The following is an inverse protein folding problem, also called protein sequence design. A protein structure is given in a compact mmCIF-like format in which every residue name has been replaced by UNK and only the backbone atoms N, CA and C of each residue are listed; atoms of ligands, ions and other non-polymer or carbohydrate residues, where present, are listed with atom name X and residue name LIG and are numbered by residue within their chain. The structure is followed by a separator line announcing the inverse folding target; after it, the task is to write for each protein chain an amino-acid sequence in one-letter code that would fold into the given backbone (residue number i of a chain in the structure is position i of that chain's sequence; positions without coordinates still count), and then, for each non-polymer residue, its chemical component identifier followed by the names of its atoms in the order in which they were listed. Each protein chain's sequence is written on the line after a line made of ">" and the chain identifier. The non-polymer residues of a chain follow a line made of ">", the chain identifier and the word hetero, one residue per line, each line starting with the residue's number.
data_IF_434438002963
#
_entry.id   IF_434438002963
#
_cell.length_a   1.000
_cell.length_b   1.000
_cell.length_c   1.000
_cell.angle_alpha   90.00
_cell.angle_beta   90.00
_cell.angle_gamma   90.00
#
_symmetry.space_group_name_H-M   'P 1'
#
loop_
_entity.id
_entity.type
_entity.pdbx_description
1 polymer ?
#
# COMPACT_ATOMS: atom_id res chain seq x y z
N UNK A 1 -10.44 51.25 34.97
CA UNK A 1 -9.72 49.96 35.14
C UNK A 1 -10.35 49.06 34.57
N UNK A 2 -9.56 49.08 33.10
CA UNK A 2 -10.49 47.94 31.96
C UNK A 2 -9.37 47.29 31.35
N UNK A 3 -9.31 46.04 31.75
CA UNK A 3 -8.36 45.20 31.06
C UNK A 3 -8.13 45.17 29.70
N UNK A 4 -7.22 45.17 29.29
CA UNK A 4 -6.00 45.15 28.19
C UNK A 4 -6.08 43.70 27.76
N UNK A 5 -7.20 43.30 26.42
CA UNK A 5 -7.27 42.11 25.86
C UNK A 5 -6.60 42.48 24.44
N UNK A 6 -5.37 42.10 24.69
CA UNK A 6 -4.37 41.32 23.71
C UNK A 6 -4.56 40.52 23.13
N UNK A 7 -5.12 40.79 21.80
CA UNK A 7 -5.54 39.72 20.62
C UNK A 7 -4.12 39.03 20.32
N UNK A 8 -4.02 37.82 21.00
CA UNK A 8 -2.58 37.94 20.50
C UNK A 8 -3.32 36.64 19.34
N UNK A 9 -2.74 36.81 18.27
CA UNK A 9 -2.71 35.90 16.93
C UNK A 9 -1.62 34.87 16.89
N UNK A 10 -2.25 33.64 18.12
CA UNK A 10 -1.47 32.22 18.02
C UNK A 10 -2.44 31.32 16.79
N UNK A 11 -2.03 32.30 15.56
CA UNK A 11 -1.99 31.20 14.33
C UNK A 11 -1.68 29.91 14.66
N UNK A 12 -2.28 28.76 14.96
CA UNK A 12 -1.98 28.08 14.79
C UNK A 12 -1.30 27.18 13.50
N UNK A 13 0.31 27.04 13.13
CA UNK A 13 0.15 26.57 12.12
C UNK A 13 -0.55 25.31 12.06
N UNK A 14 -1.92 25.05 11.30
CA UNK A 14 -2.25 24.42 10.56
C UNK A 14 -0.85 23.68 9.75
N UNK A 15 -0.30 23.00 9.88
CA UNK A 15 0.96 22.59 8.95
C UNK A 15 1.41 21.80 9.46
N UNK A 16 1.45 20.36 9.96
CA UNK A 16 1.15 19.50 9.91
C UNK A 16 0.03 18.66 9.28
N UNK A 17 -0.24 19.38 8.27
CA UNK A 17 -1.04 17.78 7.43
C UNK A 17 0.77 16.62 7.38
N UNK A 18 0.90 16.01 9.10
CA UNK A 18 1.03 14.84 8.46
C UNK A 18 0.04 14.12 7.20
N UNK A 19 0.67 13.83 6.10
CA UNK A 19 -0.21 13.76 4.71
C UNK A 19 -0.99 12.60 5.02
N UNK A 20 -2.56 12.79 4.87
CA UNK A 20 -3.34 12.18 5.08
C UNK A 20 -3.05 10.91 3.32
N UNK A 21 -2.27 10.00 4.61
CA UNK A 21 -2.35 8.81 3.19
C UNK A 21 -3.13 8.69 2.62
N UNK A 22 -3.30 8.99 1.16
CA UNK A 22 -4.69 8.68 0.75
C UNK A 22 -4.57 7.30 0.88
N UNK A 23 -5.98 6.13 1.25
CA UNK A 23 -6.33 4.75 2.11
C UNK A 23 -6.64 4.22 0.49
N UNK A 24 -6.43 5.16 -0.70
CA UNK A 24 -7.15 4.78 -2.11
C UNK A 24 -5.75 4.02 -2.97
N UNK A 25 -4.16 4.63 -2.20
CA UNK A 25 -3.26 3.80 -2.76
C UNK A 25 -2.57 3.17 -1.87
N UNK A 26 -2.79 2.16 -1.60
CA UNK A 26 -2.34 1.46 -0.90
C UNK A 26 -0.73 0.83 -1.77
N UNK A 27 0.21 1.11 -1.51
CA UNK A 27 1.45 0.47 -2.15
C UNK A 27 1.54 -0.80 -3.06
N UNK A 28 2.12 -0.82 -4.12
CA UNK A 28 1.71 -2.35 -4.59
C UNK A 28 2.38 -3.17 -3.64
N UNK A 29 4.03 -2.96 -2.70
CA UNK A 29 4.50 -3.76 -1.21
C UNK A 29 3.83 -3.93 -0.49
N UNK A 30 3.20 -2.67 0.15
CA UNK A 30 2.01 -3.14 1.01
C UNK A 30 1.04 -4.08 0.87
N UNK A 31 0.57 -4.11 -0.45
CA UNK A 31 -0.76 -5.21 -0.81
C UNK A 31 -0.18 -6.88 -0.93
N UNK A 32 1.08 -6.84 -1.25
CA UNK A 32 2.03 -8.41 -1.35
C UNK A 32 2.77 -8.53 0.50
N UNK A 33 2.85 -7.93 0.46
CA UNK A 33 3.49 -8.11 1.95
C UNK A 33 2.01 -8.08 3.05
N UNK A 34 0.81 -7.74 2.96
CA UNK A 34 -0.36 -8.15 3.43
C UNK A 34 -1.00 -9.25 3.32
N UNK A 35 -0.94 -9.61 1.42
CA UNK A 35 -1.18 -11.16 1.16
C UNK A 35 -0.34 -11.86 1.71
N UNK A 36 0.98 -12.05 1.70
CA UNK A 36 1.93 -12.91 2.42
C UNK A 36 1.24 -13.42 3.57
N UNK A 37 1.25 -12.11 4.90
CA UNK A 37 0.65 -12.43 5.93
C UNK A 37 -0.70 -12.61 6.16
N UNK A 38 -1.63 -13.34 5.31
CA UNK A 38 -2.73 -13.84 4.99
C UNK A 38 -2.83 -14.94 4.65
N UNK A 39 -1.35 -15.58 4.09
CA UNK A 39 -1.59 -16.98 3.63
C UNK A 39 -1.78 -18.10 4.82
N UNK A 40 -2.46 -19.19 4.94
CA UNK A 40 -2.56 -19.91 5.99
C UNK A 40 -1.35 -20.50 5.77
N UNK A 41 -0.98 -20.97 7.45
CA UNK A 41 0.13 -22.00 7.48
C UNK A 41 0.21 -22.85 6.81
N UNK A 42 1.43 -23.11 6.30
CA UNK A 42 2.05 -24.30 5.45
C UNK A 42 1.58 -24.16 3.93
N UNK A 43 1.00 -23.43 3.21
CA UNK A 43 0.83 -22.45 1.79
C UNK A 43 2.05 -22.69 1.40
N UNK A 44 1.99 -23.16 -0.04
CA UNK A 44 2.68 -23.16 -0.98
C UNK A 44 2.53 -22.03 -1.69
N UNK A 45 3.72 -20.81 -1.53
CA UNK A 45 3.73 -19.33 -1.78
C UNK A 45 4.33 -19.56 -3.28
N UNK A 46 4.65 -20.21 -3.90
CA UNK A 46 4.72 -20.54 -5.35
C UNK A 46 3.60 -20.70 -5.98
N UNK A 47 3.01 -21.52 -5.69
CA UNK A 47 1.70 -22.09 -6.11
C UNK A 47 0.48 -20.78 -5.69
N UNK A 48 0.26 -19.96 -4.85
CA UNK A 48 -1.07 -19.18 -4.53
C UNK A 48 -0.39 -18.15 -5.05
N UNK A 49 0.85 -17.76 -5.18
CA UNK A 49 1.32 -16.19 -6.47
C UNK A 49 1.01 -16.69 -7.28
N UNK A 50 1.33 -17.98 -8.34
CA UNK A 50 0.85 -18.04 -9.60
C UNK A 50 -0.50 -18.17 -10.36
N UNK A 51 -1.27 -18.42 -8.98
CA UNK A 51 -2.70 -18.28 -8.76
C UNK A 51 -3.20 -16.66 -9.38
N UNK A 52 -2.20 -15.55 -8.64
CA UNK A 52 -2.42 -14.75 -8.38
C UNK A 52 -2.24 -13.37 -9.99
N UNK A 53 -0.89 -14.26 -10.50
CA UNK A 53 -0.59 -14.02 -11.66
C UNK A 53 -1.68 -14.13 -12.80
N UNK A 54 -1.94 -15.28 -12.80
CA UNK A 54 -3.33 -15.95 -13.45
C UNK A 54 -4.39 -14.68 -13.64
N UNK A 55 -5.11 -14.22 -11.86
CA UNK A 55 -5.44 -13.29 -11.76
C UNK A 55 -5.63 -12.13 -12.27
N UNK A 56 -4.75 -11.48 -11.93
CA UNK A 56 -4.26 -9.82 -12.51
C UNK A 56 -3.85 -10.08 -14.37
N UNK A 57 -3.41 -11.35 -14.99
CA UNK A 57 -3.43 -11.53 -16.09
C UNK A 57 -5.03 -11.56 -17.20
N UNK A 58 -6.19 -12.09 -16.57
CA UNK A 58 -7.76 -11.79 -16.81
C UNK A 58 -7.84 -10.30 -16.40
N UNK A 59 -7.05 -9.56 -16.38
CA UNK A 59 -8.05 -8.18 -16.25
C UNK A 59 -6.82 -7.28 -17.33
N UNK A 60 -6.35 -7.71 -17.75
CA UNK A 60 -5.16 -6.64 -18.59
C UNK A 60 -6.09 -5.83 -19.90
N UNK A 61 -5.87 -4.71 -19.89
CA UNK A 61 -4.25 -4.24 -19.54
C UNK A 61 -4.68 -3.68 -18.54
N UNK A 62 -3.01 -3.65 -17.85
CA UNK A 62 -2.98 -3.08 -16.19
C UNK A 62 -2.66 -1.61 -15.53
N UNK A 63 -3.38 -1.07 -15.03
CA UNK A 63 -2.34 0.07 -14.57
C UNK A 63 -0.63 -0.15 -14.28
N UNK A 64 -0.15 0.82 -13.80
CA UNK A 64 1.16 0.60 -13.21
C UNK A 64 1.17 -0.10 -11.97
N UNK A 65 1.09 0.73 -10.64
CA UNK A 65 0.84 -0.35 -9.34
C UNK A 65 0.09 -1.51 -9.52
N UNK A 66 -1.02 -1.93 -10.24
CA UNK A 66 -1.01 -3.49 -10.30
C UNK A 66 -0.21 -4.19 -11.44
N UNK A 67 0.55 -3.25 -12.62
CA UNK A 67 1.97 -4.09 -13.45
C UNK A 67 3.08 -4.56 -12.22
N UNK A 68 3.73 -3.84 -11.11
CA UNK A 68 4.25 -4.33 -10.42
C UNK A 68 4.22 -4.88 -9.67
N UNK A 69 2.75 -5.05 -8.80
CA UNK A 69 1.85 -5.92 -8.05
C UNK A 69 2.59 -7.35 -9.03
N UNK A 70 1.86 -7.54 -10.07
CA UNK A 70 2.08 -8.84 -10.61
C UNK A 70 3.56 -9.12 -11.01
N UNK A 71 4.47 -8.61 -11.17
CA UNK A 71 5.58 -8.44 -11.11
C UNK A 71 6.47 -9.24 -9.61
N UNK A 72 6.10 -8.95 -8.63
CA UNK A 72 6.17 -9.29 -7.40
C UNK A 72 5.59 -11.02 -7.19
N UNK A 73 4.40 -10.80 -7.60
CA UNK A 73 3.88 -12.25 -7.89
C UNK A 73 4.74 -13.22 -8.50
N UNK A 74 5.06 -12.58 -9.88
CA UNK A 74 5.51 -13.72 -10.74
C UNK A 74 7.09 -13.88 -10.11
N UNK A 75 7.90 -13.03 -9.48
CA UNK A 75 9.08 -13.45 -8.78
C UNK A 75 8.83 -14.51 -7.64
N UNK A 76 7.78 -14.63 -6.65
CA UNK A 76 7.72 -15.58 -5.81
C UNK A 76 7.16 -16.96 -6.43
N UNK A 77 6.26 -16.35 -7.39
CA UNK A 77 5.80 -18.10 -8.25
C UNK A 77 7.07 -18.59 -8.62
N UNK A 78 8.42 -18.10 -9.39
CA UNK A 78 9.38 -18.58 -9.17
C UNK A 78 10.63 -18.58 -8.35
N UNK A 79 10.05 -18.77 -7.53
CA UNK A 79 11.21 -19.08 -5.82
C UNK A 79 12.68 -18.23 -6.22
N UNK A 80 11.94 -16.60 -6.73
CA UNK A 80 13.32 -15.91 -6.51
C UNK A 80 12.49 -14.71 -5.48
N UNK A 81 12.67 -15.16 -4.25
CA UNK A 81 12.59 -13.68 -3.55
C UNK A 81 13.79 -13.86 -3.29
N UNK A 82 14.74 -12.10 -3.33
CA UNK A 82 15.28 -11.84 -2.75
C UNK A 82 15.60 -11.74 -0.89
#
# INVERSE_FOLDING_TARGET
>A
MGSHWQSGAIERPAGSAASVEDPALSCPEDIFLSWLLWLPQGSDIRTAAAREVARLDRRAPLPDGLRRLRGMFMLAANGSAV
#
